data_IF_377795571465
#
_entry.id   IF_377795571465
#
_cell.length_a   1.000
_cell.length_b   1.000
_cell.length_c   1.000
_cell.angle_alpha   90.00
_cell.angle_beta   90.00
_cell.angle_gamma   90.00
#
_symmetry.space_group_name_H-M   'P 1'
#
loop_
_entity.id
_entity.type
_entity.pdbx_description
1 polymer ?
#
# COMPACT_ATOMS: atom_id res chain seq x y z
N UNK A 1 -7.15 4.12 4.77
CA UNK A 1 -6.81 5.63 5.43
C UNK A 1 -8.26 6.70 5.80
N UNK A 2 -9.02 6.41 4.49
CA UNK A 2 -10.22 7.19 4.48
C UNK A 2 -11.07 7.24 5.79
N UNK A 3 -10.88 6.08 6.62
CA UNK A 3 -11.34 6.34 8.17
C UNK A 3 -10.66 7.44 9.12
N UNK A 4 -9.48 7.66 9.04
CA UNK A 4 -9.06 8.18 10.09
C UNK A 4 -9.47 10.10 9.90
N UNK A 5 -9.83 10.84 11.14
CA UNK A 5 -10.41 11.54 10.99
C UNK A 5 -9.98 12.86 10.14
N UNK A 6 -8.98 13.04 10.54
CA UNK A 6 -7.59 14.12 9.92
C UNK A 6 -7.40 13.70 8.57
N UNK A 7 -7.87 13.15 7.95
CA UNK A 7 -7.58 12.47 6.23
C UNK A 7 -7.15 13.46 5.74
N UNK A 8 -8.21 14.62 5.51
CA UNK A 8 -8.21 15.28 4.61
C UNK A 8 -7.03 16.53 5.17
N UNK A 9 -7.07 16.53 6.26
CA UNK A 9 -5.94 17.68 6.75
C UNK A 9 -4.39 16.83 6.50
N UNK A 10 -4.38 15.58 6.48
CA UNK A 10 -3.10 15.36 5.87
C UNK A 10 -2.82 15.48 4.55
N UNK A 11 -4.22 15.20 3.86
CA UNK A 11 -3.70 15.56 2.20
C UNK A 11 -3.38 16.75 2.28
N UNK A 12 -4.20 18.28 2.45
CA UNK A 12 -3.87 19.68 2.81
C UNK A 12 -2.38 19.78 2.60
N UNK A 13 -1.84 18.86 3.96
CA UNK A 13 -0.35 19.32 4.62
C UNK A 13 0.54 18.75 3.54
N UNK A 14 0.40 17.53 2.91
CA UNK A 14 0.90 17.16 2.03
C UNK A 14 1.13 18.09 0.60
N UNK A 15 0.29 18.45 0.47
CA UNK A 15 0.16 19.36 -0.72
C UNK A 15 0.97 20.50 -0.81
N UNK A 16 0.98 20.74 0.50
CA UNK A 16 1.89 22.33 0.53
C UNK A 16 3.88 21.57 0.27
N UNK A 17 3.71 20.51 0.34
CA UNK A 17 5.31 19.80 -0.05
C UNK A 17 5.71 19.65 -1.11
N UNK A 18 6.55 20.94 -1.61
CA UNK A 18 7.33 20.91 -2.98
C UNK A 18 8.16 19.98 -3.17
N UNK A 19 9.04 18.94 -2.12
CA UNK A 19 9.61 17.95 -2.79
C UNK A 19 8.90 16.71 -2.52
N UNK A 20 7.51 16.49 -2.39
CA UNK A 20 6.38 15.49 -2.51
C UNK A 20 6.00 14.81 -4.21
N UNK A 21 7.00 14.25 -4.98
CA UNK A 21 6.02 14.19 -6.31
C UNK A 21 5.37 13.21 -6.16
N UNK A 22 5.16 12.06 -5.88
CA UNK A 22 4.26 10.87 -5.68
C UNK A 22 3.07 11.16 -4.60
N UNK A 23 1.71 11.19 -4.78
CA UNK A 23 0.95 10.59 -3.69
C UNK A 23 -0.12 9.71 -3.73
N UNK A 24 0.04 8.22 -3.10
CA UNK A 24 -0.45 7.24 -3.15
C UNK A 24 -1.52 7.54 -1.95
N UNK A 25 -2.98 6.93 -2.64
CA UNK A 25 -3.86 6.23 -1.40
C UNK A 25 -4.42 5.01 -2.03
N UNK A 26 -4.43 4.13 -0.93
CA UNK A 26 -4.91 2.67 -0.48
C UNK A 26 -6.14 2.79 -0.09
N UNK A 27 -7.41 2.19 -0.31
CA UNK A 27 -8.45 2.12 0.39
C UNK A 27 -9.32 0.86 -0.32
N UNK A 28 -10.00 0.58 0.90
CA UNK A 28 -10.66 -0.51 0.82
C UNK A 28 -12.48 0.27 0.06
N UNK A 29 -12.20 1.64 -0.55
CA UNK A 29 -13.54 2.33 -1.31
C UNK A 29 -14.85 2.15 -0.19
N UNK A 30 -14.83 1.74 0.88
CA UNK A 30 -16.11 1.73 2.21
C UNK A 30 -16.62 3.14 2.56
N UNK A 31 -15.57 4.10 2.58
CA UNK A 31 -15.74 5.31 3.00
C UNK A 31 -14.94 6.18 2.30
N UNK A 32 -15.36 6.71 1.11
CA UNK A 32 -14.98 7.31 -0.26
C UNK A 32 -15.96 8.12 0.33
N UNK A 33 -16.63 10.01 1.26
CA UNK A 33 -17.39 9.94 1.31
C UNK A 33 -17.62 11.40 -0.29
N UNK A 34 -18.39 12.49 -0.59
CA UNK A 34 -17.92 13.27 -1.05
C UNK A 34 -16.67 14.09 -1.05
N UNK A 35 -16.89 14.41 0.21
CA UNK A 35 -15.95 15.63 1.11
C UNK A 35 -14.79 14.89 0.66
N UNK A 36 -14.53 13.61 1.05
CA UNK A 36 -12.81 13.27 0.46
C UNK A 36 -12.86 13.00 -0.75
N UNK A 37 -13.01 12.48 -2.12
CA UNK A 37 -13.55 12.54 -3.08
C UNK A 37 -12.99 14.14 -3.72
N UNK A 38 -13.35 15.32 -3.11
CA UNK A 38 -13.24 16.46 -3.59
C UNK A 38 -11.91 16.98 -3.24
N UNK A 39 -11.93 16.02 -2.02
CA UNK A 39 -10.21 16.63 -0.85
C UNK A 39 -9.17 15.80 -1.90
N UNK A 40 -9.37 15.11 -2.04
CA UNK A 40 -8.36 13.63 -3.00
C UNK A 40 -8.07 14.48 -4.28
N UNK A 41 -9.23 15.59 -5.06
CA UNK A 41 -8.85 15.65 -6.58
C UNK A 41 -8.24 17.20 -6.25
N UNK A 42 -8.57 18.01 -5.13
CA UNK A 42 -8.22 19.41 -4.91
C UNK A 42 -6.67 19.49 -4.60
N UNK A 43 -6.09 18.20 -3.95
CA UNK A 43 -4.47 17.40 -3.44
C UNK A 43 -4.00 17.31 -4.90
N UNK A 44 -2.59 17.35 -3.92
CA UNK A 44 -1.46 16.40 -5.17
C UNK A 44 -1.52 15.15 -5.15
N UNK A 45 -2.86 14.39 -5.02
CA UNK A 45 -2.74 12.82 -4.81
C UNK A 45 -2.84 12.60 -6.60
N UNK A 46 -1.48 11.72 -6.63
CA UNK A 46 -1.49 11.25 -7.54
C UNK A 46 -2.26 9.80 -8.34
N UNK A 47 -2.59 9.13 -7.50
CA UNK A 47 -3.25 7.63 -7.14
C UNK A 47 -4.07 7.72 -6.27
N UNK A 48 -5.53 7.11 -6.61
CA UNK A 48 -6.14 6.27 -5.46
C UNK A 48 -6.82 4.66 -5.91
N UNK A 49 -6.12 3.98 -4.88
CA UNK A 49 -6.30 2.83 -5.26
C UNK A 49 -7.02 2.01 -4.53
N UNK A 50 -8.56 1.44 -5.21
CA UNK A 50 -9.67 0.96 -4.73
C UNK A 50 -9.09 -0.57 -4.48
N UNK A 51 -9.10 -1.37 -3.53
CA UNK A 51 -8.82 -2.43 -3.21
C UNK A 51 -10.24 -3.16 -3.45
N UNK A 52 -10.46 -4.21 -4.66
CA UNK A 52 -11.56 -5.20 -4.68
C UNK A 52 -11.15 -6.47 -5.36
N UNK A 53 -11.29 -7.47 -4.87
CA UNK A 53 -10.62 -8.80 -5.22
C UNK A 53 -11.85 -9.43 -5.92
N UNK A 54 -12.75 -9.26 -6.08
CA UNK A 54 -13.80 -9.66 -7.16
C UNK A 54 -14.85 -8.52 -7.59
N UNK A 55 -15.57 -9.05 -9.03
CA UNK A 55 -16.24 -8.46 -9.59
C UNK A 55 -17.84 -8.96 -9.46
N UNK A 56 -18.27 -10.12 -8.86
CA UNK A 56 -19.56 -11.04 -8.43
C UNK A 56 -19.35 -10.51 -6.65
N UNK A 57 -20.69 -9.81 -5.91
CA UNK A 57 -21.12 -9.52 -4.95
C UNK A 57 -20.97 -11.29 -3.71
N UNK A 58 -21.15 -11.69 -4.26
CA UNK A 58 -21.52 -13.17 -3.06
C UNK A 58 -19.42 -13.67 -3.11
N UNK A 59 -18.63 -13.71 -3.97
CA UNK A 59 -17.54 -13.41 -4.08
C UNK A 59 -16.52 -12.44 -3.20
N UNK A 60 -16.99 -11.36 -3.98
CA UNK A 60 -16.22 -10.22 -2.91
C UNK A 60 -16.61 -10.15 -1.44
N UNK A 61 -17.56 -9.84 -1.05
CA UNK A 61 -18.13 -10.17 0.25
C UNK A 61 -17.45 -11.67 1.17
N UNK A 62 -17.59 -12.47 0.73
CA UNK A 62 -16.85 -13.67 1.34
C UNK A 62 -15.27 -13.57 0.87
N UNK A 63 -15.31 -12.99 0.34
CA UNK A 63 -13.25 -12.53 0.61
C UNK A 63 -12.89 -11.43 1.53
N UNK A 64 -14.08 -10.49 1.54
CA UNK A 64 -13.72 -9.14 2.54
C UNK A 64 -15.14 -9.26 3.53
N UNK A 65 -14.41 -10.16 4.19
CA UNK A 65 -15.67 -10.02 5.84
C UNK A 65 -16.13 -8.65 6.02
N UNK A 66 -17.37 -8.65 6.51
CA UNK A 66 -17.98 -7.28 6.51
C UNK A 66 -17.96 -6.35 5.82
N UNK A 67 -17.61 -6.33 4.40
CA UNK A 67 -17.71 -5.48 3.22
C UNK A 67 -19.02 -5.26 2.88
N UNK A 68 -19.70 -4.25 2.17
CA UNK A 68 -20.81 -3.93 1.16
C UNK A 68 -20.36 -4.02 -0.22
N UNK A 69 -20.37 -4.89 -1.07
CA UNK A 69 -19.98 -4.51 -2.78
C UNK A 69 -20.43 -3.30 -2.96
N UNK A 70 -21.90 -3.60 -3.15
CA UNK A 70 -22.41 -2.58 -3.89
C UNK A 70 -22.54 -0.94 -3.38
N UNK A 71 -21.86 -0.74 -1.95
CA UNK A 71 -21.43 0.14 -1.48
C UNK A 71 -20.63 0.89 -1.66
N UNK A 72 -19.00 -0.10 -1.72
CA UNK A 72 -18.08 -0.42 -2.94
C UNK A 72 -17.89 0.89 -3.88
N UNK A 73 -18.93 -0.14 -4.73
CA UNK A 73 -19.08 -0.21 -5.93
C UNK A 73 -19.64 1.16 -6.88
N UNK A 74 -20.76 2.31 -5.69
CA UNK A 74 -21.16 3.55 -5.35
C UNK A 74 -20.16 4.20 -5.14
N UNK A 75 -19.56 3.55 -4.34
CA UNK A 75 -18.38 5.12 -3.97
C UNK A 75 -17.50 5.01 -4.50
N UNK A 76 -16.90 4.37 -5.66
CA UNK A 76 -16.24 4.09 -6.84
C UNK A 76 -16.45 4.78 -7.93
N UNK A 77 -17.96 4.40 -8.51
CA UNK A 77 -18.70 5.40 -9.06
C UNK A 77 -18.55 7.03 -9.00
N UNK A 78 -19.23 7.10 -7.68
CA UNK A 78 -19.09 8.58 -6.83
C UNK A 78 -17.45 9.31 -7.16
N UNK A 79 -16.58 8.42 -6.96
CA UNK A 79 -15.29 9.22 -6.82
C UNK A 79 -14.95 9.77 -8.23
N UNK A 80 -15.22 9.05 -9.41
CA UNK A 80 -15.12 8.79 -10.75
C UNK A 80 -15.69 10.02 -11.34
N UNK A 81 -17.36 9.62 -11.14
CA UNK A 81 -18.27 10.90 -11.53
C UNK A 81 -17.67 12.49 -10.98
N UNK A 82 -17.39 12.75 -9.61
CA UNK A 82 -16.83 13.68 -9.00
C UNK A 82 -15.34 14.70 -9.91
N UNK A 83 -14.79 13.56 -10.09
CA UNK A 83 -13.23 13.52 -11.06
C UNK A 83 -14.21 14.61 -12.43
N UNK A 84 -14.81 13.95 -13.04
CA UNK A 84 -15.39 13.99 -14.26
C UNK A 84 -16.08 15.03 -14.48
N UNK A 85 -16.37 15.75 -13.13
CA UNK A 85 -17.75 16.79 -13.59
C UNK A 85 -16.94 18.11 -12.94
N UNK A 86 -16.10 18.08 -11.91
CA UNK A 86 -15.15 19.12 -10.78
C UNK A 86 -14.24 19.10 -11.32
N UNK A 87 -13.31 17.94 -11.41
CA UNK A 87 -12.28 18.32 -12.02
C UNK A 87 -11.31 17.14 -13.62
N UNK A 88 -12.07 18.19 -14.28
CA UNK A 88 -12.17 17.17 -15.43
C UNK A 88 -10.61 17.27 -16.02
N UNK A 89 -9.65 18.25 -15.44
CA UNK A 89 -8.00 18.47 -15.94
C UNK A 89 -7.29 17.30 -14.97
N UNK A 90 -8.03 17.00 -13.65
CA UNK A 90 -6.69 16.22 -13.31
C UNK A 90 -6.49 15.43 -13.38
N UNK A 91 -5.24 14.88 -13.01
CA UNK A 91 -4.21 13.67 -13.26
C UNK A 91 -4.23 12.94 -12.20
N UNK A 92 -4.45 12.99 -11.49
CA UNK A 92 -5.34 11.84 -10.32
C UNK A 92 -5.80 10.88 -11.12
N UNK A 93 -4.90 9.35 -10.86
CA UNK A 93 -5.40 8.26 -11.40
C UNK A 93 -6.65 7.57 -10.47
N UNK A 94 -7.59 6.71 -10.62
CA UNK A 94 -8.18 6.06 -9.83
C UNK A 94 -7.56 4.47 -10.75
N UNK A 95 -7.32 3.99 -9.75
CA UNK A 95 -7.22 2.39 -9.71
C UNK A 95 -7.92 1.40 -9.40
N UNK A 96 -8.23 0.23 -9.92
CA UNK A 96 -9.12 -0.99 -8.94
C UNK A 96 -7.91 -2.04 -9.36
N UNK A 97 -7.29 -2.83 -7.92
CA UNK A 97 -6.76 -3.45 -7.79
C UNK A 97 -7.07 -5.06 -6.52
N UNK A 98 -7.24 -6.23 -7.36
CA UNK A 98 -7.48 -6.53 -6.49
C UNK A 98 -6.37 -7.86 -6.48
N UNK A 99 -6.86 -9.27 -5.51
CA UNK A 99 -5.90 -10.21 -5.22
C UNK A 99 -6.43 -11.66 -5.93
N UNK A 100 -6.67 -12.07 -6.60
CA UNK A 100 -7.09 -13.59 -6.81
C UNK A 100 -6.56 -14.53 -5.77
N UNK A 101 -7.01 -14.36 -4.81
CA UNK A 101 -6.29 -15.38 -3.49
C UNK A 101 -7.03 -17.16 -3.89
N UNK A 102 -8.29 -17.23 -4.73
CA UNK A 102 -8.68 -18.49 -4.95
C UNK A 102 -8.14 -19.06 -6.20
N UNK A 103 -7.34 -18.53 -6.94
CA UNK A 103 -6.69 -18.82 -8.62
C UNK A 103 -8.11 -18.77 -9.51
N UNK A 104 -9.25 -18.65 -9.14
CA UNK A 104 -10.24 -18.55 -9.92
C UNK A 104 -11.20 -17.26 -10.37
N UNK A 105 -10.56 -16.04 -10.92
CA UNK A 105 -10.99 -14.92 -10.62
C UNK A 105 -10.67 -14.96 -12.36
N UNK A 106 -11.83 -15.06 -13.12
CA UNK A 106 -11.85 -14.02 -14.45
C UNK A 106 -11.34 -12.72 -14.68
N UNK A 107 -9.96 -12.89 -15.10
CA UNK A 107 -9.77 -11.11 -14.97
C UNK A 107 -9.65 -10.65 -15.86
N UNK A 108 -10.48 -10.91 -16.91
CA UNK A 108 -11.01 -10.22 -18.43
C UNK A 108 -12.89 -10.24 -17.89
N UNK A 109 -13.42 -10.63 -17.26
CA UNK A 109 -14.34 -10.01 -16.59
C UNK A 109 -14.46 -9.07 -15.06
N UNK A 110 -13.53 -9.40 -14.44
CA UNK A 110 -12.96 -8.73 -13.41
C UNK A 110 -12.33 -6.67 -14.31
N UNK A 111 -11.91 -7.04 -15.32
CA UNK A 111 -11.15 -5.89 -15.82
C UNK A 111 -12.74 -5.20 -16.34
N UNK A 112 -13.46 -5.50 -16.85
CA UNK A 112 -14.82 -5.14 -17.73
C UNK A 112 -15.72 -4.57 -16.99
N UNK A 113 -15.64 -4.82 -15.90
CA UNK A 113 -16.65 -4.74 -14.72
C UNK A 113 -16.23 -3.62 -14.05
N UNK A 114 -14.53 -3.52 -13.89
CA UNK A 114 -14.09 -2.14 -13.32
C UNK A 114 -13.63 -0.61 -14.19
N UNK A 115 -13.14 -1.15 -15.32
CA UNK A 115 -12.51 -0.52 -16.40
C UNK A 115 -13.64 0.85 -16.24
N UNK A 116 -14.97 0.20 -16.28
CA UNK A 116 -16.30 1.18 -17.00
C UNK A 116 -16.02 2.27 -15.69
N UNK A 117 -15.34 2.75 -14.49
CA UNK A 117 -15.44 3.34 -13.80
C UNK A 117 -14.26 3.61 -12.82
N UNK A 118 -12.90 3.30 -13.48
CA UNK A 118 -11.64 3.87 -13.36
C UNK A 118 -10.37 3.77 -14.60
N UNK A 119 -9.29 4.37 -14.41
CA UNK A 119 -8.76 4.53 -15.25
C UNK A 119 -7.74 2.85 -15.54
N UNK A 120 -7.05 1.94 -14.69
CA UNK A 120 -6.59 0.93 -14.03
C UNK A 120 -7.07 -0.20 -13.84
N UNK A 121 -7.05 -1.24 -14.22
CA UNK A 121 -7.87 -2.84 -13.70
C UNK A 121 -6.60 -3.42 -13.72
N UNK A 122 -6.27 -3.87 -12.31
CA UNK A 122 -5.39 -5.12 -12.30
C UNK A 122 -5.30 -6.08 -11.13
N UNK A 123 -5.38 -7.57 -10.97
CA UNK A 123 -5.72 -8.85 -10.64
C UNK A 123 -4.09 -9.14 -10.46
N UNK A 124 -3.12 -9.65 -9.24
CA UNK A 124 -2.40 -10.24 -9.10
C UNK A 124 -2.72 -11.69 -8.22
N UNK A 125 -1.67 -12.24 -8.36
CA UNK A 125 -1.81 -13.61 -7.09
C UNK A 125 -1.30 -13.05 -5.84
N UNK A 126 -2.06 -13.43 -4.57
CA UNK A 126 -1.20 -13.01 -3.48
C UNK A 126 0.72 -13.38 -3.23
N UNK A 127 1.42 -12.32 -2.77
CA UNK A 127 2.77 -12.60 -2.42
C UNK A 127 2.42 -13.33 -1.14
N UNK A 128 3.63 -14.19 -1.03
CA UNK A 128 3.99 -14.73 0.08
C UNK A 128 4.61 -14.63 1.05
N UNK A 129 4.51 -13.43 1.49
CA UNK A 129 5.28 -12.56 2.17
C UNK A 129 4.20 -12.21 3.95
N UNK A 130 3.39 -13.09 4.11
CA UNK A 130 2.98 -12.75 4.96
C UNK A 130 2.90 -13.68 6.26
N UNK A 131 3.79 -14.82 5.62
CA UNK A 131 4.08 -16.22 6.87
C UNK A 131 6.01 -15.48 6.57
N UNK A 132 6.73 -14.47 6.70
CA UNK A 132 7.82 -14.16 6.72
C UNK A 132 8.93 -15.27 7.62
N UNK A 133 7.96 -14.89 8.80
CA UNK A 133 8.70 -15.35 10.29
C UNK A 133 8.19 -16.79 10.73
N UNK A 134 7.64 -17.51 10.50
CA UNK A 134 7.55 -19.09 9.74
C UNK A 134 7.94 -19.81 8.95
N UNK A 135 8.52 -19.27 7.42
CA UNK A 135 9.20 -20.01 6.32
C UNK A 135 10.32 -20.02 7.33
N UNK A 136 11.20 -21.19 6.68
CA UNK A 136 12.60 -21.95 6.87
C UNK A 136 13.50 -20.99 6.33
N UNK A 137 14.65 -20.68 6.98
CA UNK A 137 15.47 -20.06 6.75
C UNK A 137 16.43 -20.40 5.22
N UNK A 138 16.60 -19.32 4.71
CA UNK A 138 17.47 -19.50 3.38
C UNK A 138 18.89 -19.21 3.41
N UNK A 139 19.64 -20.07 3.62
CA UNK A 139 21.26 -20.00 3.44
C UNK A 139 21.68 -19.02 2.50
N UNK A 140 21.48 -19.30 1.41
CA UNK A 140 22.00 -18.58 -0.31
C UNK A 140 21.41 -17.48 0.01
N UNK A 141 20.53 -16.74 0.50
CA UNK A 141 19.80 -15.48 0.57
C UNK A 141 21.24 -14.86 1.41
N UNK A 142 22.18 -14.41 0.53
CA UNK A 142 23.17 -13.49 0.61
C UNK A 142 22.70 -11.80 0.20
N UNK A 143 22.40 -11.67 -0.85
CA UNK A 143 22.58 -9.92 -1.60
C UNK A 143 21.64 -9.52 -0.96
N UNK A 144 22.16 -8.40 -1.00
CA UNK A 144 21.77 -7.59 -0.19
C UNK A 144 19.81 -7.29 -1.07
N UNK A 145 19.15 -6.72 0.51
CA UNK A 145 17.48 -6.29 0.21
C UNK A 145 17.78 -4.24 -0.22
N UNK A 146 16.94 -4.10 -1.43
CA UNK A 146 17.30 -3.02 -1.91
C UNK A 146 16.28 -1.79 -1.09
N UNK A 147 14.86 -2.68 -0.63
CA UNK A 147 14.00 -2.05 0.35
C UNK A 147 14.97 -1.38 1.90
N UNK A 148 16.03 -1.98 2.06
CA UNK A 148 16.85 -1.18 3.04
C UNK A 148 17.48 0.56 2.84
N UNK A 149 17.30 0.74 1.11
CA UNK A 149 17.92 2.17 0.93
C UNK A 149 16.78 2.81 0.31
N UNK A 150 15.34 2.11 0.01
CA UNK A 150 14.23 3.15 -1.09
C UNK A 150 13.16 2.97 0.13
N UNK A 151 13.15 2.49 0.39
CA UNK A 151 12.04 2.79 1.73
C UNK A 151 11.99 3.04 3.12
N UNK A 152 10.87 3.47 3.33
CA UNK A 152 10.14 3.05 5.33
C UNK A 152 8.91 2.70 5.02
N UNK A 153 8.66 1.65 6.10
CA UNK A 153 7.26 2.05 7.09
C UNK A 153 6.99 2.46 8.03
N UNK A 154 5.66 3.38 8.13
CA UNK A 154 5.37 3.56 9.42
C UNK A 154 4.09 3.15 9.51
N UNK A 155 4.46 2.27 10.69
CA UNK A 155 2.77 2.01 11.22
C UNK A 155 2.03 3.12 11.83
N UNK A 156 0.99 2.15 12.04
CA UNK A 156 -0.34 2.74 12.39
C UNK A 156 -0.11 3.44 14.51
N UNK A 157 0.98 2.58 14.99
CA UNK A 157 1.53 3.18 16.05
C UNK A 157 2.76 3.84 16.46
N UNK A 158 3.42 4.09 15.12
CA UNK A 158 4.50 5.31 14.78
C UNK A 158 5.75 4.40 14.54
N UNK A 159 5.79 2.86 14.98
CA UNK A 159 6.88 2.19 14.89
C UNK A 159 7.75 2.08 12.82
N UNK A 160 8.39 2.06 13.26
CA UNK A 160 9.18 2.73 11.54
C UNK A 160 10.15 1.68 11.24
N UNK A 161 9.67 0.77 9.98
CA UNK A 161 10.64 -0.76 9.48
C UNK A 161 11.25 -0.39 8.72
N UNK A 162 11.68 -1.00 7.88
CA UNK A 162 12.52 -0.66 6.90
C UNK A 162 11.48 -2.07 5.59
N UNK A 163 10.52 -2.73 5.75
CA UNK A 163 9.59 -2.92 4.89
C UNK A 163 8.40 -3.64 5.50
N UNK A 164 7.46 -3.90 4.95
CA UNK A 164 6.10 -4.73 5.06
C UNK A 164 5.86 -6.03 5.22
N UNK A 165 7.19 -6.81 5.02
CA UNK A 165 7.42 -8.51 5.37
C UNK A 165 7.85 -8.41 6.73
N UNK A 166 8.41 -7.45 7.19
CA UNK A 166 9.13 -7.57 9.01
C UNK A 166 7.57 -6.56 9.84
N UNK A 167 6.49 -7.71 9.48
CA UNK A 167 5.30 -7.44 10.16
C UNK A 167 5.38 -7.57 11.70
N UNK A 168 6.44 -8.27 12.40
CA UNK A 168 6.17 -8.32 14.02
C UNK A 168 7.29 -7.19 14.61
N UNK A 169 7.60 -6.26 13.75
CA UNK A 169 8.66 -4.93 13.72
C UNK A 169 10.16 -5.04 14.28
N UNK A 170 10.88 -6.29 14.53
CA UNK A 170 12.02 -7.01 14.69
C UNK A 170 13.51 -6.00 13.95
N UNK A 171 13.36 -5.55 12.93
CA UNK A 171 13.83 -4.32 12.26
C UNK A 171 13.77 -3.32 12.67
N UNK A 172 12.73 -2.82 13.25
CA UNK A 172 12.04 -1.29 13.52
C UNK A 172 13.58 -0.81 14.25
N UNK A 173 13.32 0.38 13.97
CA UNK A 173 14.52 1.23 14.13
C UNK A 173 14.45 2.70 14.72
N UNK A 174 13.04 2.57 15.43
CA UNK A 174 12.47 3.74 16.29
C UNK A 174 10.80 4.45 16.03
N UNK A 175 10.46 5.21 16.52
CA UNK A 175 8.83 5.67 16.14
C UNK A 175 8.87 6.87 15.90
N UNK A 176 8.45 7.45 14.96
CA UNK A 176 8.13 8.60 14.51
C UNK A 176 7.36 9.64 15.27
N UNK A 177 6.97 9.08 16.09
CA UNK A 177 6.31 9.96 17.08
C UNK A 177 7.31 10.52 18.39
N UNK A 178 8.30 9.96 18.38
CA UNK A 178 9.90 10.53 18.86
C UNK A 178 10.38 11.13 18.35
N UNK A 179 10.81 10.78 17.20
CA UNK A 179 12.00 10.90 16.02
C UNK A 179 11.73 11.67 14.92
N UNK A 180 12.12 12.46 14.09
CA UNK A 180 12.18 13.22 13.09
C UNK A 180 12.96 11.62 11.63
N UNK A 181 12.15 11.65 10.79
CA UNK A 181 12.07 10.78 9.51
C UNK A 181 13.65 10.65 9.31
N UNK A 182 14.08 11.79 8.81
CA UNK A 182 15.83 12.06 8.73
C UNK A 182 16.62 11.90 9.52
N UNK A 183 16.37 11.47 11.04
CA UNK A 183 17.31 10.91 12.33
C UNK A 183 16.66 9.39 12.20
N UNK A 184 15.46 8.92 11.95
CA UNK A 184 15.06 7.51 11.80
C UNK A 184 15.90 6.67 10.49
N UNK A 185 15.89 7.66 9.42
CA UNK A 185 16.52 6.85 8.20
C UNK A 185 18.17 6.82 8.71
N UNK A 186 18.58 7.52 9.37
CA UNK A 186 19.94 7.56 9.41
C UNK A 186 20.25 6.71 10.75
N UNK A 187 19.96 6.41 11.95
CA UNK A 187 20.58 5.79 12.41
C UNK A 187 21.11 5.15 12.82
N UNK A 188 21.90 4.27 13.80
CA UNK A 188 22.56 3.12 13.85
C UNK A 188 22.18 1.95 13.90
N UNK A 189 20.90 1.13 14.28
CA UNK A 189 20.35 0.15 13.79
C UNK A 189 19.97 -0.30 12.04
N UNK A 190 19.43 1.01 11.26
CA UNK A 190 19.01 0.81 10.34
C UNK A 190 20.38 0.53 9.62
N UNK A 191 21.30 1.37 9.75
CA UNK A 191 23.73 1.46 9.50
C UNK A 191 23.69 -0.06 9.29
N UNK A 192 23.35 -0.05 10.90
CA UNK A 192 24.14 -1.92 10.58
C UNK A 192 23.47 -2.63 9.82
N UNK A 193 22.31 -2.70 9.82
CA UNK A 193 21.38 -4.02 8.76
C UNK A 193 22.01 -3.52 7.60
N UNK A 194 21.86 -2.06 6.97
CA UNK A 194 22.29 -2.01 5.40
C UNK A 194 23.91 -2.60 5.65
N UNK A 195 24.83 -2.16 6.41
CA UNK A 195 25.92 -2.68 6.28
C UNK A 195 26.09 -4.60 6.73
N UNK A 196 25.51 -5.00 7.47
CA UNK A 196 25.56 -6.18 7.33
C UNK A 196 24.60 -7.30 5.91
N UNK A 197 24.09 -6.31 5.63
CA UNK A 197 23.06 -6.90 4.10
C UNK A 197 24.54 -6.42 2.61
N UNK A 198 25.13 -5.07 2.98
CA UNK A 198 26.57 -5.39 1.85
C UNK A 198 27.48 -6.37 2.20
N UNK A 199 27.66 -6.75 3.53
CA UNK A 199 28.71 -7.82 3.27
C UNK A 199 28.44 -9.10 3.34
N UNK A 200 27.09 -9.21 2.52
CA UNK A 200 26.44 -10.04 1.94
C UNK A 200 26.21 -11.42 3.67
N UNK A 201 25.74 -10.59 4.57
CA UNK A 201 24.94 -11.62 5.56
C UNK A 201 23.88 -11.50 5.69
N UNK A 202 23.25 -11.02 4.92
CA UNK A 202 21.53 -10.87 4.89
C UNK A 202 20.67 -12.21 5.61
N UNK A 203 21.39 -13.61 5.42
CA UNK A 203 20.99 -15.02 5.44
C UNK A 203 21.00 -14.88 7.37
N UNK A 204 21.98 -13.87 7.87
CA UNK A 204 22.49 -13.76 9.75
C UNK A 204 20.92 -13.36 10.26
N UNK A 205 20.44 -12.30 9.13
CA UNK A 205 19.33 -11.00 10.28
C UNK A 205 18.13 -12.07 9.93
N UNK A 206 17.18 -12.13 11.24
CA UNK A 206 15.62 -12.10 11.15
C UNK A 206 15.03 -10.99 10.79
N UNK A 207 14.11 -11.09 10.43
CA UNK A 207 13.58 -11.99 9.50
C UNK A 207 14.01 -12.01 7.92
N UNK A 208 15.09 -11.04 7.64
CA UNK A 208 15.28 -11.20 6.31
C UNK A 208 16.42 -12.56 6.06
N UNK A 209 16.35 -13.18 6.60
CA UNK A 209 17.48 -14.90 6.48
C UNK A 209 16.29 -16.04 6.34
N UNK A 210 14.64 -15.19 6.04
CA UNK A 210 13.97 -16.34 5.72
C UNK A 210 12.92 -15.15 5.02
N UNK A 211 12.94 -14.68 4.28
CA UNK A 211 12.06 -13.38 3.39
C UNK A 211 12.18 -13.88 2.24
N UNK A 212 11.40 -14.83 1.21
CA UNK A 212 11.29 -15.28 0.31
C UNK A 212 11.28 -13.59 -0.98
N UNK A 213 10.88 -12.72 -1.01
CA UNK A 213 10.65 -11.04 -1.06
C UNK A 213 12.24 -11.23 -2.18
N UNK A 214 12.31 -11.51 -3.44
CA UNK A 214 13.42 -11.25 -4.47
C UNK A 214 13.01 -10.19 -5.43
N UNK A 215 13.93 -9.14 -5.31
CA UNK A 215 13.45 -8.49 -6.21
C UNK A 215 13.95 -8.81 -7.52
N UNK A 216 13.11 -9.23 -8.80
CA UNK A 216 13.42 -9.33 -10.27
C UNK A 216 13.43 -8.14 -10.72
#
# INVERSE_FOLDING_TARGET
>A
PTMHKKYIEMLEYIDQKENIFEVKTNTNGTFLTEEICHAIFKTNVTQVVVSSDHYIKEDYERLRLGSNFEKVVKNVDKLFNIRQNYYPNSLTEIRVSGIDNDRNLNREKFRNFWIKRCDHVSAGFPLERWNTYENEVLPEMVDPCENLWDRMYVWFDGKVNPCDADYKSYLSYGNAKEYNIKELWNNNIISKTREEHQKKNRNKINPCDRCGVTFI
#
